data_IF_682741926363
#
_entry.id   IF_682741926363
#
_cell.length_a   1.000
_cell.length_b   1.000
_cell.length_c   1.000
_cell.angle_alpha   90.00
_cell.angle_beta   90.00
_cell.angle_gamma   90.00
#
_symmetry.space_group_name_H-M   'P 1'
#
loop_
_entity.id
_entity.type
_entity.pdbx_description
1 polymer ?
#
# COMPACT_ATOMS: atom_id res chain seq x y z
N UNK A 1 -20.05 8.32 10.46
CA UNK A 1 -18.52 8.37 10.31
C UNK A 1 -18.13 7.06 11.41
N UNK A 2 -17.17 6.09 10.94
CA UNK A 2 -16.79 5.03 11.11
C UNK A 2 -15.77 5.55 12.69
N UNK A 3 -15.78 4.87 13.71
CA UNK A 3 -14.86 5.33 14.95
C UNK A 3 -13.87 4.18 14.66
N UNK A 4 -13.37 2.70 14.11
CA UNK A 4 -12.44 2.05 13.52
C UNK A 4 -12.17 1.92 12.23
N UNK A 5 -11.29 1.59 11.48
CA UNK A 5 -10.67 1.34 10.26
C UNK A 5 -9.65 0.09 10.10
N UNK A 6 -10.31 -0.90 9.90
CA UNK A 6 -9.37 -2.46 9.90
C UNK A 6 -9.02 -2.21 8.11
N UNK A 7 -7.65 -2.10 8.55
CA UNK A 7 -7.04 -2.30 6.80
C UNK A 7 -6.09 -3.88 6.80
N UNK A 8 -6.45 -4.22 5.93
CA UNK A 8 -6.15 -5.59 5.66
C UNK A 8 -5.17 -5.74 4.57
N UNK A 9 -4.45 -6.30 4.44
CA UNK A 9 -3.61 -6.42 3.33
C UNK A 9 -3.99 -6.85 2.28
N UNK A 10 -4.08 -6.24 0.59
CA UNK A 10 -4.76 -7.01 -0.04
C UNK A 10 -3.48 -7.36 -1.12
N UNK A 11 -2.22 -7.22 -1.12
CA UNK A 11 -1.06 -7.65 -1.75
C UNK A 11 -1.03 -8.91 -2.04
N UNK A 12 -0.83 -9.49 -3.08
CA UNK A 12 -0.42 -11.27 -3.15
C UNK A 12 0.19 -11.82 -2.12
N UNK A 13 0.90 -11.66 -1.30
CA UNK A 13 1.37 -12.77 -0.35
C UNK A 13 0.56 -13.15 0.68
N UNK A 14 -0.29 -11.87 0.53
CA UNK A 14 -1.19 -12.03 2.03
C UNK A 14 -2.34 -12.63 1.75
N UNK A 15 -3.15 -12.60 0.06
CA UNK A 15 -4.07 -13.04 -0.40
C UNK A 15 -3.73 -14.54 -0.32
N UNK A 16 -2.57 -14.81 -0.96
CA UNK A 16 -1.92 -16.52 -1.06
C UNK A 16 -2.17 -17.16 0.39
N UNK A 17 -2.11 -16.27 1.30
CA UNK A 17 -2.15 -16.12 2.93
C UNK A 17 -3.78 -16.24 3.55
N UNK A 18 -4.62 -16.44 2.61
CA UNK A 18 -5.97 -16.14 2.80
C UNK A 18 -6.28 -15.28 3.27
N UNK A 19 -5.80 -13.78 2.84
CA UNK A 19 -6.35 -11.82 3.03
C UNK A 19 -7.93 -11.89 3.28
N UNK A 20 -8.05 -12.86 1.85
CA UNK A 20 -9.78 -12.48 1.05
C UNK A 20 -10.38 -13.08 2.56
N UNK A 21 -10.69 -14.46 3.04
CA UNK A 21 -11.32 -15.40 3.54
C UNK A 21 -11.33 -14.49 5.16
N UNK A 22 -10.19 -13.71 5.63
CA UNK A 22 -9.92 -13.11 6.98
C UNK A 22 -10.97 -11.93 6.58
N UNK A 23 -11.05 -10.99 5.40
CA UNK A 23 -12.04 -9.86 5.52
C UNK A 23 -13.81 -10.25 5.26
N UNK A 24 -13.79 -11.29 4.66
CA UNK A 24 -14.90 -12.13 4.74
C UNK A 24 -15.50 -12.27 6.50
N UNK A 25 -14.54 -12.91 6.46
CA UNK A 25 -14.77 -13.34 8.11
C UNK A 25 -15.22 -12.33 9.34
N UNK A 26 -14.36 -10.70 9.22
CA UNK A 26 -14.20 -10.24 9.60
C UNK A 26 -15.49 -8.69 9.42
N UNK A 27 -16.13 -9.24 8.64
CA UNK A 27 -17.30 -8.38 7.94
C UNK A 27 -18.52 -9.55 8.65
N UNK A 28 -18.66 -10.66 8.31
CA UNK A 28 -19.61 -11.55 8.82
C UNK A 28 -19.51 -11.40 10.55
N UNK A 29 -18.42 -11.31 11.47
CA UNK A 29 -18.55 -11.07 12.26
C UNK A 29 -18.98 -9.70 13.38
N UNK A 30 -18.24 -8.55 12.40
CA UNK A 30 -18.98 -7.30 12.99
C UNK A 30 -19.69 -7.16 12.67
N UNK A 31 -21.22 -7.77 11.55
CA UNK A 31 -22.39 -7.95 12.01
C UNK A 31 -22.71 -8.58 12.70
N UNK A 32 -22.24 -9.73 13.00
CA UNK A 32 -22.87 -10.49 13.68
C UNK A 32 -23.13 -9.86 15.17
N UNK A 33 -22.21 -8.77 15.46
CA UNK A 33 -21.85 -7.99 17.04
C UNK A 33 -22.50 -6.54 16.74
N UNK A 34 -23.05 -6.58 15.72
CA UNK A 34 -23.80 -4.77 15.45
C UNK A 34 -23.07 -3.68 15.22
N UNK A 35 -21.83 -4.07 14.58
CA UNK A 35 -20.43 -3.12 14.31
C UNK A 35 -20.54 -2.56 13.47
N UNK A 36 -21.55 -3.03 12.41
CA UNK A 36 -21.19 -2.38 10.92
C UNK A 36 -21.06 -0.94 10.70
N UNK A 37 -22.03 -0.33 11.38
CA UNK A 37 -22.00 0.88 10.94
C UNK A 37 -20.65 2.06 11.91
N UNK A 38 -20.09 1.07 12.90
CA UNK A 38 -18.91 1.19 13.33
C UNK A 38 -17.66 1.65 12.95
N UNK A 39 -17.41 0.36 12.13
CA UNK A 39 -16.01 -0.22 11.79
C UNK A 39 -16.12 -0.60 10.22
N UNK A 40 -15.18 -0.01 9.63
CA UNK A 40 -14.95 -0.21 8.44
C UNK A 40 -13.56 -1.44 8.22
N UNK A 41 -13.97 -2.38 7.28
CA UNK A 41 -13.25 -3.14 6.64
C UNK A 41 -12.76 -2.26 5.44
N UNK A 42 -11.48 -2.51 5.12
CA UNK A 42 -10.93 -1.94 4.13
C UNK A 42 -9.56 -2.81 3.73
N UNK A 43 -9.54 -2.96 2.53
CA UNK A 43 -8.78 -3.76 1.35
C UNK A 43 -7.97 -2.38 0.97
N UNK A 44 -6.54 -2.70 1.31
CA UNK A 44 -5.41 -1.94 1.04
C UNK A 44 -4.40 -2.75 0.08
N UNK A 45 -3.54 -2.12 -0.07
CA UNK A 45 -2.21 -2.56 -1.15
C UNK A 45 -0.97 -3.19 0.10
N UNK A 46 0.10 -3.62 -0.38
CA UNK A 46 0.60 -4.55 0.14
C UNK A 46 1.63 -3.43 0.93
N UNK A 47 1.63 -4.15 2.40
CA UNK A 47 2.62 -3.40 3.55
C UNK A 47 4.19 -3.34 3.11
N UNK A 48 4.45 -4.51 2.28
CA UNK A 48 5.89 -5.17 1.78
C UNK A 48 6.36 -5.53 3.12
N UNK A 49 5.86 -5.59 4.78
CA UNK A 49 6.62 -6.52 5.00
C UNK A 49 5.76 -8.46 5.55
N UNK A 50 6.06 -8.82 4.16
CA UNK A 50 5.52 -10.38 4.01
C UNK A 50 6.00 -11.45 5.00
N UNK A 51 6.95 -11.75 5.30
CA UNK A 51 7.40 -12.42 6.19
C UNK A 51 6.50 -12.40 7.34
N UNK A 52 5.22 -11.33 7.85
CA UNK A 52 4.65 -11.74 9.21
C UNK A 52 3.11 -11.42 8.28
N UNK A 53 3.14 -11.65 6.87
CA UNK A 53 1.61 -11.88 6.36
C UNK A 53 0.86 -13.07 7.01
N UNK A 54 -0.38 -12.73 6.71
CA UNK A 54 -1.43 -11.46 6.45
C UNK A 54 -1.16 -10.71 7.63
N UNK A 55 -1.08 -9.31 6.99
CA UNK A 55 -1.43 -8.04 8.03
C UNK A 55 -2.26 -7.37 8.23
N UNK A 56 -2.68 -6.89 9.30
CA UNK A 56 -3.92 -6.42 9.44
C UNK A 56 -3.70 -5.01 10.54
N UNK A 57 -4.10 -3.89 9.76
CA UNK A 57 -3.88 -2.79 11.13
C UNK A 57 -5.03 -2.23 11.33
N UNK A 58 -5.39 -1.84 13.07
CA UNK A 58 -6.62 -1.00 13.42
C UNK A 58 -5.95 0.33 13.58
N UNK A 59 -7.03 1.45 13.43
CA UNK A 59 -6.73 2.59 13.11
C UNK A 59 -8.28 2.87 14.49
N UNK A 60 -7.61 3.73 15.45
CA UNK A 60 -7.27 5.23 15.37
C UNK A 60 -6.00 4.84 16.00
N UNK A 61 -5.84 3.46 16.66
CA UNK A 61 -4.63 3.06 18.11
C UNK A 61 -2.91 2.75 16.68
N UNK A 62 -3.52 2.33 15.61
CA UNK A 62 -2.19 1.93 14.62
C UNK A 62 -1.66 0.68 15.30
N UNK A 63 -2.72 0.01 15.96
CA UNK A 63 -2.20 -1.53 16.26
C UNK A 63 -1.99 -2.54 14.91
N UNK A 64 -0.63 -2.97 15.00
CA UNK A 64 -0.24 -3.92 13.93
C UNK A 64 -0.12 -5.09 14.46
N UNK A 65 -1.05 -6.09 13.84
CA UNK A 65 -1.64 -7.28 13.80
C UNK A 65 -0.47 -8.17 12.43
N UNK A 66 0.09 -9.43 12.91
CA UNK A 66 0.82 -9.89 11.99
C UNK A 66 0.20 -11.35 12.49
N UNK A 67 0.19 -11.75 11.25
CA UNK A 67 0.01 -13.35 11.47
C UNK A 67 -1.35 -13.86 11.46
N UNK A 68 -1.74 -13.12 10.91
CA UNK A 68 -3.28 -13.22 11.46
C UNK A 68 -4.02 -14.41 10.54
N UNK A 69 -4.46 -15.14 11.24
CA UNK A 69 -5.52 -16.18 10.63
C UNK A 69 -6.94 -16.19 10.86
N UNK A 70 -7.87 -16.65 10.13
CA UNK A 70 -9.28 -16.42 10.36
C UNK A 70 -9.72 -17.15 11.49
N UNK A 71 -9.63 -17.99 11.89
CA UNK A 71 -9.44 -18.41 13.70
C UNK A 71 -9.62 -17.08 14.35
N UNK A 72 -8.33 -16.60 14.09
CA UNK A 72 -8.01 -15.24 15.22
C UNK A 72 -9.21 -13.82 15.18
N UNK A 73 -9.78 -14.01 14.25
CA UNK A 73 -11.00 -12.94 14.11
C UNK A 73 -12.02 -12.99 15.23
N UNK A 74 -12.55 -13.93 15.50
CA UNK A 74 -13.53 -13.96 16.67
C UNK A 74 -13.17 -13.24 17.81
N UNK A 75 -11.56 -13.34 18.10
CA UNK A 75 -11.03 -12.92 19.46
C UNK A 75 -10.62 -11.49 18.99
N UNK A 76 -10.39 -10.88 17.67
CA UNK A 76 -10.24 -9.47 17.51
C UNK A 76 -10.99 -8.77 17.87
N UNK A 77 -12.46 -9.32 17.17
CA UNK A 77 -13.92 -8.45 17.35
C UNK A 77 -14.63 -8.50 18.39
N UNK A 78 -14.03 -9.51 19.21
CA UNK A 78 -14.89 -9.57 20.55
C UNK A 78 -13.91 -8.63 21.65
N UNK A 79 -12.43 -8.84 21.10
CA UNK A 79 -11.73 -8.28 22.79
C UNK A 79 -11.04 -6.82 21.71
N UNK A 80 -10.89 -6.52 20.43
CA UNK A 80 -10.50 -5.63 20.18
C UNK A 80 -11.63 -4.78 19.80
N UNK A 81 -12.04 -4.50 19.01
CA UNK A 81 -13.08 -4.29 18.21
C UNK A 81 -14.47 -3.74 19.31
N UNK A 82 -14.50 -4.63 19.63
CA UNK A 82 -15.82 -4.34 20.88
C UNK A 82 -15.60 -3.46 21.97
N UNK A 83 -14.58 -4.48 22.96
CA UNK A 83 -14.32 -3.77 24.08
C UNK A 83 -12.87 -3.29 23.99
N UNK A 84 -12.55 -2.73 23.23
CA UNK A 84 -11.49 -1.78 23.26
C UNK A 84 -9.86 -2.59 23.90
N UNK A 85 -9.75 -4.00 24.06
CA UNK A 85 -8.59 -4.66 24.49
C UNK A 85 -7.92 -5.24 23.09
N UNK A 86 -6.62 -4.99 22.63
CA UNK A 86 -6.01 -5.43 22.05
C UNK A 86 -5.63 -6.93 21.94
N UNK A 87 -5.21 -7.61 21.20
CA UNK A 87 -4.87 -9.36 21.28
C UNK A 87 -3.59 -8.67 20.90
N UNK A 88 -2.86 -8.79 22.28
CA UNK A 88 -1.63 -8.80 22.35
C UNK A 88 -0.52 -9.90 21.69
N UNK A 89 -0.98 -11.35 21.98
CA UNK A 89 -0.35 -12.01 21.35
C UNK A 89 -0.12 -12.49 19.51
N UNK A 90 -0.76 -11.30 18.93
CA UNK A 90 -1.09 -11.29 17.52
C UNK A 90 -0.42 -9.90 17.23
N UNK A 91 0.28 -8.86 18.05
CA UNK A 91 0.85 -7.94 17.80
C UNK A 91 2.40 -7.71 17.24
N UNK A 92 2.45 -7.08 16.71
CA UNK A 92 4.08 -7.32 16.30
C UNK A 92 4.93 -6.77 17.03
N UNK A 93 5.78 -7.64 17.58
CA UNK A 93 6.93 -7.44 18.44
C UNK A 93 7.80 -6.01 18.90
N UNK A 94 7.83 -5.61 17.60
CA UNK A 94 8.65 -4.30 17.43
C UNK A 94 7.97 -3.21 17.48
N UNK A 95 6.61 -3.28 17.44
CA UNK A 95 5.88 -2.05 17.77
C UNK A 95 4.92 -2.47 19.33
N UNK A 96 5.44 -3.34 19.97
CA UNK A 96 5.23 -3.09 21.59
C UNK A 96 5.95 -2.58 22.28
N UNK A 97 5.63 -1.87 23.18
CA UNK A 97 6.46 -0.72 24.07
C UNK A 97 6.15 -1.30 25.58
N UNK A 98 6.96 -1.60 26.70
CA UNK A 98 7.33 -1.67 27.40
C UNK A 98 5.71 -1.30 29.10
N UNK A 99 4.88 -0.83 27.98
CA UNK A 99 4.19 0.33 28.77
C UNK A 99 2.45 -0.31 28.08
N UNK A 100 2.64 -1.09 27.30
CA UNK A 100 1.84 -1.58 26.42
C UNK A 100 1.19 -0.75 25.54
N UNK A 101 1.45 0.78 25.17
CA UNK A 101 1.53 1.35 23.91
C UNK A 101 2.04 0.92 22.87
N UNK A 102 1.45 1.27 21.82
CA UNK A 102 1.99 1.13 20.11
C UNK A 102 2.10 1.64 19.91
N UNK A 103 4.21 1.64 18.92
CA UNK A 103 4.53 2.45 18.19
C UNK A 103 4.32 2.73 16.67
N UNK A 104 4.66 3.51 16.38
CA UNK A 104 4.29 3.85 14.80
C UNK A 104 5.55 2.83 14.35
N UNK A 105 4.93 1.92 13.11
CA UNK A 105 5.11 1.02 11.98
C UNK A 105 6.63 1.99 11.81
N UNK A 106 6.27 3.01 11.28
CA UNK A 106 7.90 3.72 10.60
C UNK A 106 8.61 3.94 11.54
N UNK A 107 8.67 3.61 13.03
CA UNK A 107 9.93 3.16 14.05
C UNK A 107 10.59 2.05 13.99
N UNK A 108 9.81 1.02 13.16
CA UNK A 108 10.34 0.15 13.50
C UNK A 108 11.96 -0.59 12.55
N UNK A 109 12.58 -1.29 13.00
CA UNK A 109 13.97 -1.87 12.47
C UNK A 109 13.58 -2.13 10.39
N UNK A 110 12.44 -2.34 9.95
CA UNK A 110 12.07 -2.83 8.67
C UNK A 110 11.80 -1.58 8.01
N UNK A 111 10.83 -0.59 8.61
CA UNK A 111 10.96 0.32 8.00
C UNK A 111 11.90 2.29 8.24
N UNK A 112 12.00 2.45 9.50
CA UNK A 112 12.47 3.25 10.00
C UNK A 112 13.86 3.86 8.65
N UNK A 113 14.45 2.69 7.80
CA UNK A 113 15.97 3.55 7.03
C UNK A 113 15.10 3.43 6.06
N UNK A 114 14.45 3.13 5.04
CA UNK A 114 13.42 2.88 4.16
C UNK A 114 12.75 4.15 3.53
N UNK A 115 13.35 5.06 2.28
CA UNK A 115 12.67 6.20 1.67
C UNK A 115 11.92 5.70 0.63
N UNK A 116 10.46 5.56 1.34
CA UNK A 116 9.36 5.14 0.22
C UNK A 116 9.01 6.12 -0.87
N UNK A 117 9.78 6.49 -1.86
CA UNK A 117 9.15 7.28 -2.83
C UNK A 117 7.73 6.91 -3.83
N UNK A 118 8.08 5.65 -4.17
CA UNK A 118 6.69 5.43 -5.07
C UNK A 118 6.08 4.24 -4.53
N UNK A 119 6.33 3.70 -3.31
CA UNK A 119 5.35 2.79 -2.60
C UNK A 119 4.94 4.02 -1.07
N UNK A 120 4.98 5.20 -1.50
CA UNK A 120 4.31 5.77 0.19
C UNK A 120 3.09 5.71 0.14
N UNK A 121 2.34 5.34 -0.63
CA UNK A 121 0.59 5.18 -0.58
C UNK A 121 -0.19 4.06 -0.38
N UNK A 122 1.47 3.01 -0.38
CA UNK A 122 0.71 1.24 -0.19
C UNK A 122 0.39 0.90 1.28
N UNK A 123 -0.40 0.70 1.56
CA UNK A 123 -1.19 0.34 2.66
C UNK A 123 -1.50 1.38 3.54
N UNK A 124 -1.53 2.69 2.71
CA UNK A 124 -2.01 3.50 3.41
C UNK A 124 -3.63 4.42 2.63
N UNK A 125 -3.80 3.60 1.40
CA UNK A 125 -4.91 3.68 0.62
C UNK A 125 -5.47 2.49 -0.10
N UNK A 126 -7.11 2.54 -0.14
CA UNK A 126 -7.77 1.25 -0.72
C UNK A 126 -6.95 1.75 -2.29
N UNK A 127 -6.36 0.64 -3.03
CA UNK A 127 -6.08 0.99 -4.83
C UNK A 127 -7.32 1.13 -5.51
N UNK A 128 -8.50 0.60 -5.06
CA UNK A 128 -9.57 0.49 -6.29
C UNK A 128 -10.33 2.02 -5.66
N UNK A 129 -10.07 2.87 -4.71
CA UNK A 129 -10.80 3.86 -4.87
C UNK A 129 -10.35 5.37 -4.87
N UNK A 130 -10.57 6.09 -5.84
CA UNK A 130 -10.00 7.21 -6.83
C UNK A 130 -9.71 7.96 -5.85
N UNK A 131 -11.24 8.54 -4.91
CA UNK A 131 -10.83 9.76 -4.29
C UNK A 131 -9.86 9.71 -3.44
N UNK A 132 -9.53 8.56 -2.50
CA UNK A 132 -8.37 8.31 -1.61
C UNK A 132 -7.24 8.62 -2.52
N UNK A 133 -6.67 8.54 -3.60
CA UNK A 133 -5.78 8.95 -4.19
C UNK A 133 -5.89 10.11 -4.51
N UNK A 134 -6.64 10.99 -4.77
CA UNK A 134 -6.78 12.25 -5.04
C UNK A 134 -6.22 13.09 -4.03
N UNK A 135 -7.22 12.62 -2.55
CA UNK A 135 -6.78 13.04 -1.78
C UNK A 135 -5.09 12.92 -1.55
N UNK A 136 -4.32 12.18 -1.83
CA UNK A 136 -3.29 12.00 -1.08
C UNK A 136 -2.18 12.55 -2.32
N UNK A 137 -2.80 13.41 -2.97
CA UNK A 137 -2.21 14.70 -4.57
C UNK A 137 -1.96 13.18 -5.57
N UNK A 138 -2.66 12.36 -6.01
CA UNK A 138 -2.87 11.90 -6.81
C UNK A 138 -3.52 12.25 -7.94
N UNK A 139 -2.70 12.62 -9.39
CA UNK A 139 -3.08 12.62 -10.82
C UNK A 139 -2.40 14.46 -10.69
N UNK A 140 -1.78 14.80 -9.29
CA UNK A 140 -1.79 16.13 -9.06
C UNK A 140 -0.44 16.79 -10.10
N UNK A 141 0.75 15.44 -10.43
CA UNK A 141 1.51 15.86 -11.64
C UNK A 141 1.03 15.74 -13.11
N UNK A 142 -0.03 14.84 -13.39
CA UNK A 142 -0.82 14.74 -14.76
C UNK A 142 -1.70 16.04 -14.57
N UNK A 143 -2.04 16.82 -13.78
CA UNK A 143 -2.88 18.10 -14.01
C UNK A 143 -1.62 19.03 -14.54
N UNK A 144 -0.70 19.25 -13.93
CA UNK A 144 0.03 19.89 -14.23
C UNK A 144 1.05 19.52 -16.12
N UNK A 145 1.10 18.36 -16.35
CA UNK A 145 1.27 18.28 -17.14
C UNK A 145 0.73 18.41 -18.54
N UNK A 146 -0.25 18.08 -18.13
CA UNK A 146 -1.64 18.52 -19.12
C UNK A 146 -1.87 20.32 -19.48
N UNK A 147 -1.96 21.00 -18.28
CA UNK A 147 -2.06 22.51 -18.33
C UNK A 147 -0.70 23.40 -17.99
N UNK A 148 0.00 23.49 -17.70
CA UNK A 148 0.71 24.33 -17.21
C UNK A 148 2.70 23.60 -18.50
N UNK A 149 2.58 22.70 -18.37
CA UNK A 149 4.09 22.34 -19.29
C UNK A 149 3.63 21.34 -20.41
N UNK A 150 5.02 21.95 -21.17
CA UNK A 150 5.07 21.77 -22.74
C UNK A 150 5.39 20.31 -22.56
N UNK A 151 5.62 19.27 -23.99
CA UNK A 151 5.82 17.70 -24.30
C UNK A 151 7.62 17.88 -23.54
N UNK A 152 7.92 19.15 -24.30
CA UNK A 152 9.57 19.09 -23.90
C UNK A 152 9.71 19.74 -22.45
N UNK A 153 8.89 20.53 -22.06
CA UNK A 153 9.52 20.80 -20.38
C UNK A 153 9.22 19.66 -19.56
N UNK A 154 8.11 18.69 -19.84
CA UNK A 154 7.79 17.47 -19.44
C UNK A 154 9.32 16.63 -19.65
N UNK A 155 9.78 16.45 -20.13
CA UNK A 155 11.54 15.60 -20.82
C UNK A 155 12.42 16.23 -20.08
N UNK A 156 12.54 17.77 -19.99
CA UNK A 156 13.42 18.38 -18.99
C UNK A 156 13.59 18.30 -17.67
N UNK A 157 12.15 18.18 -17.04
CA UNK A 157 11.84 17.37 -15.77
C UNK A 157 12.80 16.25 -15.68
N UNK A 158 12.09 15.38 -16.22
CA UNK A 158 12.77 13.93 -16.21
C UNK A 158 14.31 13.55 -16.66
N UNK A 159 14.62 14.47 -17.22
CA UNK A 159 15.85 14.53 -17.71
C UNK A 159 16.75 15.18 -16.49
N UNK A 160 16.12 16.17 -15.76
CA UNK A 160 17.21 16.89 -14.59
C UNK A 160 16.86 15.64 -13.30
N UNK A 161 16.05 15.39 -12.85
CA UNK A 161 15.49 14.06 -12.49
C UNK A 161 16.63 13.14 -11.86
N UNK A 162 17.54 12.70 -13.08
CA UNK A 162 18.07 11.76 -13.06
C UNK A 162 17.72 10.08 -13.71
N UNK A 163 16.22 10.10 -13.75
CA UNK A 163 15.92 8.56 -13.88
C UNK A 163 16.22 8.08 -14.74
N UNK A 164 16.27 6.67 -14.18
CA UNK A 164 17.13 5.87 -15.20
C UNK A 164 15.89 4.34 -15.27
N UNK A 165 15.44 3.70 -16.35
CA UNK A 165 15.24 2.61 -16.00
C UNK A 165 15.24 1.42 -15.16
N UNK A 166 14.23 1.30 -14.54
CA UNK A 166 14.26 0.51 -13.49
C UNK A 166 13.72 -0.73 -14.00
N UNK A 167 13.72 -1.28 -15.04
CA UNK A 167 13.78 -2.72 -15.42
C UNK A 167 15.04 -3.50 -15.41
N UNK A 168 16.53 -3.49 -15.10
CA UNK A 168 17.87 -3.80 -15.23
C UNK A 168 18.67 -2.57 -15.89
N UNK A 169 18.38 -2.81 -17.19
CA UNK A 169 19.34 -1.72 -17.80
C UNK A 169 19.52 -0.74 -17.77
N UNK A 170 18.97 0.10 -17.05
CA UNK A 170 19.69 1.54 -16.29
C UNK A 170 19.60 2.56 -17.33
N UNK A 171 18.97 2.60 -18.61
CA UNK A 171 19.06 2.94 -19.36
C UNK A 171 18.56 4.55 -18.98
N UNK A 172 19.09 5.98 -19.27
CA UNK A 172 18.60 7.44 -18.79
C UNK A 172 17.09 7.86 -19.12
N UNK A 173 16.08 7.52 -18.38
CA UNK A 173 14.75 7.47 -18.70
C UNK A 173 14.43 9.05 -19.81
N UNK A 174 14.96 10.30 -19.51
CA UNK A 174 14.63 11.03 -19.87
C UNK A 174 15.05 11.22 -21.60
N UNK A 175 16.29 10.61 -21.65
CA UNK A 175 17.22 10.21 -22.89
C UNK A 175 16.31 9.62 -23.83
N UNK A 176 15.98 8.42 -23.44
CA UNK A 176 15.11 7.55 -23.99
C UNK A 176 13.54 8.29 -24.40
N UNK A 177 13.26 9.29 -23.81
CA UNK A 177 12.53 9.92 -24.14
C UNK A 177 12.25 10.83 -25.44
N UNK A 178 13.14 11.55 -25.07
CA UNK A 178 13.70 12.51 -26.09
C UNK A 178 14.32 11.77 -27.82
N UNK A 179 14.47 10.41 -27.72
CA UNK A 179 15.01 10.10 -29.42
C UNK A 179 13.26 10.00 -29.70
N UNK A 180 12.40 9.40 -28.48
CA UNK A 180 11.04 9.15 -29.35
C UNK A 180 10.62 10.17 -29.78
N UNK A 181 10.49 11.21 -28.78
CA UNK A 181 10.25 12.54 -29.22
C UNK A 181 10.57 13.21 -30.60
N UNK A 182 12.11 13.45 -30.80
CA UNK A 182 12.73 13.77 -31.58
C UNK A 182 12.51 12.92 -33.33
N UNK A 183 11.43 11.81 -33.14
CA UNK A 183 11.20 10.70 -34.49
C UNK A 183 10.21 11.86 -35.30
N UNK A 184 9.97 12.05 -36.23
CA UNK A 184 8.93 12.51 -37.05
C UNK A 184 8.07 11.99 -37.47
N UNK A 185 7.43 10.80 -36.90
CA UNK A 185 6.65 9.23 -36.98
C UNK A 185 5.11 10.55 -36.03
N UNK A 186 4.27 10.30 -37.32
CA UNK A 186 2.91 10.92 -36.76
C UNK A 186 2.15 10.70 -35.83
N UNK A 187 2.59 8.74 -35.38
CA UNK A 187 1.66 7.92 -34.33
C UNK A 187 2.65 7.59 -33.57
N UNK A 188 2.58 7.68 -32.10
CA UNK A 188 3.88 7.39 -31.32
C UNK A 188 3.18 6.36 -29.82
N UNK A 189 3.85 5.39 -29.61
CA UNK A 189 3.27 4.66 -28.74
C UNK A 189 3.75 4.79 -26.94
N UNK A 190 3.50 4.01 -25.98
CA UNK A 190 3.45 4.19 -24.74
C UNK A 190 3.49 2.66 -24.35
N UNK A 191 4.58 2.05 -23.98
CA UNK A 191 4.53 0.81 -23.58
C UNK A 191 4.63 0.60 -22.31
N UNK A 192 4.45 0.13 -21.43
CA UNK A 192 4.58 -0.23 -19.86
C UNK A 192 4.89 -1.98 -20.17
N UNK A 193 6.09 -2.09 -19.78
CA UNK A 193 6.62 -3.33 -19.37
C UNK A 193 6.35 -4.21 -18.23
N UNK A 194 5.50 -4.81 -17.97
CA UNK A 194 4.94 -5.69 -16.84
C UNK A 194 5.05 -6.91 -16.19
N UNK A 195 6.26 -7.47 -17.29
CA UNK A 195 5.96 -8.89 -17.78
C UNK A 195 6.93 -9.59 -16.34
N UNK A 196 7.41 -8.82 -15.35
CA UNK A 196 8.04 -9.03 -14.10
C UNK A 196 8.62 -10.10 -13.91
N UNK A 197 9.47 -11.19 -14.99
CA UNK A 197 9.69 -12.29 -15.27
C UNK A 197 10.72 -12.68 -14.32
N UNK A 198 11.60 -12.12 -13.40
CA UNK A 198 12.62 -12.31 -12.88
C UNK A 198 12.26 -13.11 -11.37
N UNK A 199 13.07 -14.31 -10.93
CA UNK A 199 12.89 -15.33 -10.13
C UNK A 199 13.21 -14.05 -8.93
N UNK A 200 12.04 -13.58 -7.56
CA UNK A 200 12.38 -12.65 -6.21
C UNK A 200 11.95 -11.64 -6.80
N UNK A 201 11.79 -10.92 -7.83
CA UNK A 201 11.11 -9.54 -8.15
C UNK A 201 9.57 -9.41 -8.11
N UNK A 202 8.91 -8.51 -7.46
CA UNK A 202 7.68 -8.47 -7.11
C UNK A 202 7.31 -7.02 -7.17
N UNK A 203 8.31 -5.77 -6.90
CA UNK A 203 8.46 -4.60 -7.27
C UNK A 203 6.83 -3.88 -7.97
N UNK A 204 6.54 -4.61 -8.99
CA UNK A 204 5.75 -3.77 -10.47
C UNK A 204 4.85 -4.61 -9.75
N UNK A 205 4.30 -5.68 -9.04
CA UNK A 205 3.11 -6.46 -8.46
C UNK A 205 2.79 -5.62 -7.41
N UNK A 206 3.35 -5.59 -6.75
CA UNK A 206 2.99 -4.72 -5.18
C UNK A 206 2.39 -3.95 -4.71
#
# INVERSE_FOLDING_TARGET
MYRSHVLVCGGTGCTSSHSAEIIEALEKEIAAKGLSEEIKVIKTGCFGLCALGPIMIVYPEGVFYSKVTVDDVPEIVSEHLLKGRVVTRLVYDETKQADNTISSLGDTTFYKHQHRVALRNCGVINPENIDEYIAVDGYQALGKCLTELTPQGVIDIISKSGLRGRGGAGFPTGTKWQFAANQPAGKKYVCCNADEGDPGAFMDRS
#
